data_IF_250869270036
#
_entry.id   IF_250869270036
#
_cell.length_a   1.000
_cell.length_b   1.000
_cell.length_c   1.000
_cell.angle_alpha   90.00
_cell.angle_beta   90.00
_cell.angle_gamma   90.00
#
_symmetry.space_group_name_H-M   'P 1'
#
loop_
_entity.id
_entity.type
_entity.pdbx_description
1 polymer ?
#
# COMPACT_ATOMS: atom_id res chain seq x y z
N UNK A 1 -5.36 7.23 -21.45
CA UNK A 1 -4.55 7.38 -20.63
C UNK A 1 -4.85 7.24 -19.45
N UNK A 2 -4.78 6.31 -18.80
CA UNK A 2 -5.25 6.20 -16.93
C UNK A 2 -4.90 6.96 -16.22
N UNK A 3 -5.90 7.68 -15.59
CA UNK A 3 -5.89 8.92 -14.64
C UNK A 3 -6.50 8.61 -13.50
N UNK A 4 -5.32 8.76 -12.37
CA UNK A 4 -5.93 8.61 -10.92
C UNK A 4 -5.95 10.15 -10.18
N UNK A 5 -7.02 10.19 -9.54
CA UNK A 5 -7.02 11.94 -8.83
C UNK A 5 -6.65 11.78 -7.65
N UNK A 6 -5.72 12.88 -7.05
CA UNK A 6 -5.26 13.27 -5.91
C UNK A 6 -6.24 12.58 -4.68
N UNK A 7 -7.41 13.09 -4.54
CA UNK A 7 -8.88 12.50 -3.92
C UNK A 7 -8.50 10.49 -3.93
N UNK A 8 -8.44 10.31 -4.98
CA UNK A 8 -8.70 8.53 -4.87
C UNK A 8 -7.36 8.05 -4.05
N UNK A 9 -6.22 8.57 -4.48
CA UNK A 9 -4.90 8.12 -4.10
C UNK A 9 -4.96 8.64 -2.59
N UNK A 10 -5.53 9.35 -1.91
CA UNK A 10 -5.59 10.00 -0.69
C UNK A 10 -6.29 9.17 0.03
N UNK A 11 -7.56 8.67 -0.31
CA UNK A 11 -8.26 7.48 0.38
C UNK A 11 -8.18 6.32 0.21
N UNK A 12 -7.65 5.96 -0.53
CA UNK A 12 -6.98 4.56 -0.97
C UNK A 12 -5.92 4.42 0.39
N UNK A 13 -4.88 5.26 0.35
CA UNK A 13 -3.68 5.13 1.42
C UNK A 13 -4.28 5.64 2.56
N UNK A 14 -5.42 5.98 2.88
CA UNK A 14 -5.91 6.26 4.32
C UNK A 14 -6.68 4.91 4.52
N UNK A 15 -7.70 4.16 3.55
CA UNK A 15 -8.04 3.20 3.89
C UNK A 15 -6.97 1.65 3.78
N UNK A 16 -6.14 1.57 3.13
CA UNK A 16 -4.82 0.60 3.60
C UNK A 16 -3.72 0.89 4.09
N UNK A 17 -3.78 2.30 5.35
CA UNK A 17 -2.50 2.34 5.96
C UNK A 17 -2.06 1.36 6.65
N UNK A 18 -0.69 1.71 7.22
CA UNK A 18 0.30 0.82 7.77
C UNK A 18 1.43 1.30 8.28
N UNK A 19 2.25 0.21 7.95
CA UNK A 19 4.21 0.50 8.05
C UNK A 19 4.55 1.27 6.33
N UNK A 20 5.28 2.39 6.67
CA UNK A 20 5.70 3.19 5.59
C UNK A 20 7.33 3.22 5.82
N UNK A 21 8.02 2.13 6.38
CA UNK A 21 9.43 2.63 5.75
C UNK A 21 9.83 1.15 5.27
N UNK A 22 8.84 0.71 4.74
CA UNK A 22 8.95 -1.13 4.55
C UNK A 22 7.59 -0.86 3.49
N UNK A 23 7.43 -1.98 2.15
CA UNK A 23 6.77 -2.09 1.27
C UNK A 23 6.81 -3.93 0.70
N UNK A 24 5.54 -4.61 0.41
CA UNK A 24 5.83 -5.46 -0.41
C UNK A 24 5.40 -5.63 -2.00
N UNK A 25 6.31 -6.42 -2.64
CA UNK A 25 5.88 -6.27 -4.30
C UNK A 25 5.43 -8.32 -4.31
N UNK A 26 4.92 -8.44 -5.24
CA UNK A 26 4.71 -9.75 -6.29
C UNK A 26 5.33 -9.95 -6.57
N UNK A 27 6.23 -9.55 -6.35
CA UNK A 27 7.81 -10.24 -6.89
C UNK A 27 8.61 -11.25 -5.82
N UNK A 28 7.76 -11.12 -4.69
CA UNK A 28 8.12 -11.71 -3.15
C UNK A 28 9.00 -10.98 -2.55
N UNK A 29 9.49 -9.70 -2.78
CA UNK A 29 10.51 -9.37 -2.15
C UNK A 29 10.00 -8.08 -0.84
N UNK A 30 10.35 -7.89 -0.03
CA UNK A 30 10.22 -6.84 1.39
C UNK A 30 11.46 -5.87 0.99
N UNK A 31 10.59 -4.67 -0.03
CA UNK A 31 11.55 -3.50 -0.35
C UNK A 31 11.66 -2.59 1.06
N UNK A 32 12.79 -2.53 1.14
CA UNK A 32 13.34 -1.99 2.57
C UNK A 32 13.39 -0.29 2.31
N UNK A 33 12.25 0.35 1.75
CA UNK A 33 12.48 1.84 1.59
C UNK A 33 11.09 2.44 1.99
N UNK A 34 11.26 4.30 2.21
CA UNK A 34 10.18 4.70 2.25
C UNK A 34 8.55 4.37 1.39
N UNK A 35 7.65 3.96 2.05
CA UNK A 35 6.20 4.05 1.05
C UNK A 35 5.93 5.39 0.97
N UNK A 36 5.83 6.20 -0.38
CA UNK A 36 5.46 7.33 -1.28
C UNK A 36 4.04 7.19 -1.57
N UNK A 37 3.85 8.55 -1.42
CA UNK A 37 2.36 8.94 -2.21
C UNK A 37 1.98 8.23 -3.71
N UNK A 38 3.30 8.41 -4.33
CA UNK A 38 3.42 7.82 -5.99
C UNK A 38 3.27 6.30 -5.74
N UNK A 39 3.59 5.42 -4.78
CA UNK A 39 3.47 3.76 -4.71
C UNK A 39 1.85 3.60 -4.92
N UNK A 40 0.90 4.55 -4.40
CA UNK A 40 0.40 4.21 -4.04
C UNK A 40 -1.13 4.58 -5.56
N UNK A 41 -0.42 5.75 -6.19
CA UNK A 41 -0.36 5.98 -7.44
C UNK A 41 -0.29 4.98 -8.87
N UNK A 42 1.02 4.49 -8.74
CA UNK A 42 1.39 3.41 -9.53
C UNK A 42 0.73 2.33 -9.48
N UNK A 43 0.42 2.04 -8.12
CA UNK A 43 -0.28 0.74 -8.11
C UNK A 43 -1.72 0.63 -8.50
N UNK A 44 -2.46 1.73 -8.11
CA UNK A 44 -4.04 1.85 -8.83
C UNK A 44 -3.65 2.04 -10.40
N UNK A 45 -2.84 2.80 -11.30
CA UNK A 45 -2.61 2.86 -12.53
C UNK A 45 -2.32 1.29 -12.72
N UNK A 46 -1.87 0.50 -12.02
CA UNK A 46 -1.64 -1.53 -12.54
C UNK A 46 0.19 -1.80 -12.38
N UNK A 47 1.29 0.13 -12.57
CA UNK A 47 2.48 -0.04 -13.00
C UNK A 47 3.17 -0.72 -12.09
N UNK A 48 2.73 -1.43 -10.38
CA UNK A 48 3.52 -1.73 -9.85
C UNK A 48 2.54 -2.41 -8.70
N UNK A 49 2.99 -3.74 -8.14
CA UNK A 49 2.17 -4.18 -7.34
C UNK A 49 2.27 -3.33 -6.14
N UNK A 50 1.80 -2.97 -4.54
CA UNK A 50 2.00 -2.33 -3.66
C UNK A 50 1.28 -3.46 -2.30
N UNK A 51 2.21 -4.17 -1.66
CA UNK A 51 1.95 -4.25 -0.28
C UNK A 51 2.07 -3.44 0.39
N UNK A 52 0.85 -3.05 1.39
CA UNK A 52 1.06 -2.60 2.53
C UNK A 52 1.27 -3.36 4.14
N UNK A 53 2.28 -3.25 4.63
CA UNK A 53 1.87 -4.43 6.14
C UNK A 53 1.19 -3.34 6.92
N UNK A 54 -0.24 -3.74 7.65
CA UNK A 54 -1.16 -2.77 8.36
C UNK A 54 -0.76 -2.34 9.82
N UNK A 55 0.30 -2.96 10.18
CA UNK A 55 1.14 -2.47 11.66
C UNK A 55 1.05 -1.44 12.03
N UNK A 56 0.70 -0.46 12.91
CA UNK A 56 0.71 1.01 13.27
C UNK A 56 1.81 0.69 14.05
N UNK A 57 2.38 1.87 14.69
CA UNK A 57 3.26 2.38 15.74
C UNK A 57 2.78 2.11 17.33
N UNK A 58 1.32 2.07 17.62
CA UNK A 58 1.05 1.42 18.54
C UNK A 58 1.30 -0.40 18.78
N UNK A 59 1.81 -1.04 17.95
CA UNK A 59 1.40 -2.48 18.00
C UNK A 59 -0.16 -2.65 16.99
N UNK A 60 -0.97 -2.01 17.08
CA UNK A 60 -2.13 -2.67 16.44
C UNK A 60 -2.24 -2.43 14.42
N UNK A 61 -3.44 -3.25 14.54
CA UNK A 61 -3.44 -3.24 12.86
C UNK A 61 -5.04 -2.40 12.49
N UNK A 62 -4.04 -2.07 11.03
CA UNK A 62 -5.53 -0.86 10.61
C UNK A 62 -6.31 -1.59 9.93
N UNK A 63 -6.08 -2.39 9.26
CA UNK A 63 -7.00 -3.63 8.42
C UNK A 63 -6.27 -4.77 8.46
N UNK A 64 -7.16 -5.96 7.79
CA UNK A 64 -6.40 -7.33 7.57
C UNK A 64 -7.62 -7.32 6.38
N UNK A 65 -6.29 -7.92 5.64
CA UNK A 65 -6.78 -9.42 4.49
C UNK A 65 -7.02 -10.98 5.09
N UNK A 66 -7.77 -11.50 4.63
CA UNK A 66 -8.31 -13.20 4.82
C UNK A 66 -8.32 -13.74 3.56
N UNK A 67 -7.62 -14.43 2.65
CA UNK A 67 -7.64 -15.17 1.87
C UNK A 67 -8.36 -16.83 2.52
N UNK A 68 -9.94 -17.05 1.82
CA UNK A 68 -10.66 -18.42 2.48
C UNK A 68 -10.68 -19.24 1.00
N UNK A 69 -10.07 -20.19 1.21
CA UNK A 69 -9.84 -21.33 0.11
C UNK A 69 -10.96 -22.25 0.62
#
# INVERSE_FOLDING_TARGET
MKQVSKELAEAFQSLYRGRTDVWGSVEGLCNKEAVTPEHYIRHLLGDTSLGIYPLLNDGTCHWAAIDIC
#
